data_IF_192147422364
#
_entry.id   IF_192147422364
#
_cell.length_a   1.000
_cell.length_b   1.000
_cell.length_c   1.000
_cell.angle_alpha   90.00
_cell.angle_beta   90.00
_cell.angle_gamma   90.00
#
_symmetry.space_group_name_H-M   'P 1'
#
loop_
_entity.id
_entity.type
_entity.pdbx_description
1 polymer ?
#
# COMPACT_ATOMS: atom_id res chain seq x y z
N UNK A 1 3.64 34.41 -0.19
CA UNK A 1 2.74 34.24 -0.69
C UNK A 1 2.67 33.25 -1.47
N UNK A 2 2.65 32.35 -0.16
CA UNK A 2 2.87 30.63 -0.38
C UNK A 2 1.79 30.02 -1.47
N UNK A 3 2.01 29.51 -2.73
CA UNK A 3 1.15 28.52 -3.63
C UNK A 3 1.31 27.26 -2.69
N UNK A 4 -0.08 27.32 -2.14
CA UNK A 4 -0.62 25.65 -2.06
C UNK A 4 -0.90 25.51 -2.68
N UNK A 5 -0.22 24.66 -3.49
CA UNK A 5 -0.39 23.31 -4.58
C UNK A 5 -1.75 22.97 -4.14
N UNK A 6 -2.68 22.93 -4.35
CA UNK A 6 -4.30 22.67 -3.75
C UNK A 6 -4.88 22.05 -4.98
N UNK A 7 -4.64 20.40 -5.56
CA UNK A 7 -5.08 20.15 -6.52
C UNK A 7 -6.45 19.82 -6.49
N UNK A 8 -7.21 20.58 -6.59
CA UNK A 8 -9.13 20.93 -6.16
C UNK A 8 -9.51 19.86 -7.27
N UNK A 9 -10.05 18.76 -6.84
CA UNK A 9 -10.84 17.86 -7.48
C UNK A 9 -12.45 18.25 -6.99
N UNK A 10 -12.90 19.56 -8.48
CA UNK A 10 -14.12 20.76 -7.81
C UNK A 10 -15.46 19.59 -8.14
N UNK A 11 -15.40 18.03 -7.81
CA UNK A 11 -17.05 18.04 -7.55
C UNK A 11 -16.79 17.59 -6.04
N UNK A 12 -16.44 17.39 -5.11
CA UNK A 12 -16.86 16.84 -4.08
C UNK A 12 -16.81 17.92 -2.91
N UNK A 13 -15.90 18.83 -2.73
CA UNK A 13 -15.09 19.59 -2.22
C UNK A 13 -14.38 19.58 -0.69
N UNK A 14 -13.56 18.19 -1.40
CA UNK A 14 -12.82 17.52 -0.52
C UNK A 14 -11.47 18.09 -0.82
N UNK A 15 -10.21 17.76 0.14
CA UNK A 15 -8.71 18.06 -0.71
C UNK A 15 -8.33 16.80 -0.86
N UNK A 16 -8.39 16.65 -2.52
CA UNK A 16 -6.86 15.34 -2.95
C UNK A 16 -5.62 15.11 -2.29
N UNK A 17 -5.14 16.38 -2.01
CA UNK A 17 -3.64 16.78 -1.38
C UNK A 17 -4.04 17.69 -0.02
N UNK A 18 -3.49 17.19 0.88
CA UNK A 18 -3.29 17.67 2.24
C UNK A 18 -2.25 18.09 2.69
N UNK A 19 -1.38 19.35 3.21
CA UNK A 19 -0.29 19.76 3.52
C UNK A 19 -0.41 20.23 4.59
N UNK A 20 -0.49 20.13 5.81
CA UNK A 20 -0.16 20.64 7.12
C UNK A 20 0.66 22.12 7.38
N UNK A 21 0.84 22.98 7.94
CA UNK A 21 1.06 23.78 8.35
C UNK A 21 2.39 22.85 9.44
N UNK A 22 3.53 23.40 8.90
CA UNK A 22 4.64 22.40 9.62
C UNK A 22 5.48 20.90 9.66
N UNK A 23 4.41 20.28 8.32
CA UNK A 23 5.06 18.96 8.10
C UNK A 23 5.84 19.13 6.64
N UNK A 24 6.98 18.26 6.83
CA UNK A 24 7.69 18.46 5.78
C UNK A 24 6.95 17.10 5.25
N UNK A 25 6.15 16.37 5.16
CA UNK A 25 5.53 15.46 4.26
C UNK A 25 4.33 15.78 3.58
N UNK A 26 3.24 16.24 2.67
CA UNK A 26 2.19 15.95 1.95
C UNK A 26 1.49 14.77 2.25
N UNK A 27 0.26 14.73 2.48
CA UNK A 27 -0.84 13.31 2.28
C UNK A 27 -1.48 13.85 0.87
N UNK A 28 -1.64 12.45 0.57
CA UNK A 28 -2.67 11.84 -0.38
C UNK A 28 -3.42 11.56 -0.56
N UNK A 29 -5.11 11.60 -0.78
CA UNK A 29 -5.82 11.28 -0.51
C UNK A 29 -6.05 9.93 -1.66
N UNK A 30 -5.75 8.53 -1.22
CA UNK A 30 -6.08 7.55 -2.59
C UNK A 30 -7.28 7.57 -3.06
N UNK A 31 -8.34 8.10 -2.47
CA UNK A 31 -9.93 7.68 -3.10
C UNK A 31 -9.93 8.62 -4.08
N UNK A 32 -9.29 9.94 -3.69
CA UNK A 32 -10.01 11.52 -5.02
C UNK A 32 -8.71 11.32 -5.81
N UNK A 33 -7.56 10.62 -5.32
CA UNK A 33 -6.49 10.59 -6.25
C UNK A 33 -6.85 9.80 -7.59
N UNK A 34 -7.16 10.85 -8.98
CA UNK A 34 -7.69 9.79 -10.29
C UNK A 34 -6.32 9.27 -11.01
N UNK A 35 -5.40 9.85 -10.17
CA UNK A 35 -3.95 9.66 -11.43
C UNK A 35 -3.64 10.95 -12.21
N UNK A 36 -4.00 12.40 -12.40
CA UNK A 36 -4.04 12.83 -13.27
C UNK A 36 -2.53 13.33 -13.66
N UNK A 37 -1.90 13.01 -12.44
CA UNK A 37 -0.25 13.62 -12.57
C UNK A 37 -0.08 15.03 -12.91
N UNK A 38 -0.80 15.92 -12.76
CA UNK A 38 -0.63 17.01 -12.21
C UNK A 38 0.24 17.99 -11.41
N UNK A 39 0.20 16.50 -10.48
CA UNK A 39 0.85 17.53 -9.60
C UNK A 39 2.51 17.12 -9.76
N UNK A 40 2.99 16.00 -10.93
CA UNK A 40 4.09 15.19 -11.01
C UNK A 40 4.69 15.45 -11.98
N UNK A 41 5.27 17.01 -12.23
CA UNK A 41 5.34 17.46 -14.01
C UNK A 41 6.75 16.82 -14.32
N UNK A 42 7.47 16.16 -13.93
CA UNK A 42 8.51 15.62 -13.52
C UNK A 42 9.40 14.33 -12.83
N UNK A 43 8.01 13.28 -12.47
CA UNK A 43 8.64 12.29 -12.20
C UNK A 43 7.77 10.97 -12.59
N UNK A 44 8.46 9.78 -13.01
CA UNK A 44 7.74 8.38 -13.92
C UNK A 44 6.46 8.27 -12.90
N UNK A 45 5.17 8.75 -12.98
CA UNK A 45 4.02 7.78 -12.29
C UNK A 45 3.53 6.68 -12.30
N UNK A 46 3.94 6.03 -11.77
CA UNK A 46 2.71 4.75 -11.89
C UNK A 46 1.38 4.96 -11.32
N UNK A 47 0.69 4.29 -12.38
CA UNK A 47 -0.84 4.48 -12.58
C UNK A 47 -1.10 3.86 -10.91
N UNK A 48 -1.71 4.15 -10.02
CA UNK A 48 -1.59 3.60 -8.89
C UNK A 48 -3.38 2.68 -9.28
N UNK A 49 -3.37 0.98 -9.23
CA UNK A 49 -4.37 0.45 -9.62
C UNK A 49 -5.24 0.74 -8.64
N UNK A 50 -6.45 1.58 -9.05
CA UNK A 50 -7.61 1.48 -8.14
C UNK A 50 -7.96 0.31 -7.10
N UNK A 51 -7.82 -1.09 -7.77
CA UNK A 51 -8.48 -1.92 -7.08
C UNK A 51 -7.31 -3.05 -6.51
N UNK A 52 -6.26 -2.62 -6.25
CA UNK A 52 -5.60 -3.31 -5.45
C UNK A 52 -5.62 -3.29 -3.69
N UNK A 53 -6.44 -2.36 -3.62
CA UNK A 53 -6.52 -2.00 -1.79
C UNK A 53 -7.15 -3.66 -1.24
N UNK A 54 -8.13 -4.20 -1.81
CA UNK A 54 -8.85 -5.46 -1.77
C UNK A 54 -7.59 -6.39 -0.89
N UNK A 55 -6.87 -6.54 -1.87
CA UNK A 55 -5.43 -7.43 -1.95
C UNK A 55 -4.30 -7.00 -0.94
N UNK A 56 -4.24 -5.95 -0.37
CA UNK A 56 -3.21 -5.42 0.36
C UNK A 56 -2.85 -6.32 1.71
N UNK A 57 -2.30 -7.29 1.51
CA UNK A 57 -1.35 -7.67 2.74
C UNK A 57 -0.82 -6.76 3.90
N UNK A 58 0.15 -6.24 3.50
CA UNK A 58 0.97 -5.02 4.54
C UNK A 58 1.22 -3.39 3.86
N UNK A 59 1.16 -2.23 4.67
CA UNK A 59 1.22 -1.09 4.42
C UNK A 59 1.86 -0.73 5.58
N UNK A 60 3.24 0.19 5.51
CA UNK A 60 3.86 0.60 6.57
C UNK A 60 3.04 2.01 6.80
N UNK A 61 2.49 2.83 5.97
CA UNK A 61 1.93 4.06 6.58
C UNK A 61 1.61 4.37 5.35
N UNK A 62 0.73 5.79 5.56
CA UNK A 62 0.24 6.86 4.75
C UNK A 62 1.20 6.91 2.99
N UNK A 63 0.67 6.94 2.05
CA UNK A 63 1.51 7.31 0.63
C UNK A 63 2.59 6.61 1.12
N UNK A 64 2.86 5.49 1.36
CA UNK A 64 4.21 4.48 1.84
C UNK A 64 3.71 2.53 0.60
N UNK A 65 4.33 2.60 0.57
CA UNK A 65 5.05 0.92 -0.04
C UNK A 65 3.53 0.08 0.64
N UNK A 66 3.11 -0.23 -0.10
CA UNK A 66 1.49 -1.76 0.09
C UNK A 66 2.59 -3.07 -0.47
N UNK A 67 2.41 -3.90 0.22
CA UNK A 67 2.58 -5.13 -0.22
C UNK A 67 0.80 -5.92 -0.34
N UNK A 68 0.59 -5.98 -2.04
CA UNK A 68 -0.68 -6.59 -1.45
C UNK A 68 -0.47 -8.05 -1.88
N UNK A 69 0.04 -9.02 -2.73
CA UNK A 69 -0.72 -10.49 -2.18
C UNK A 69 1.31 -11.25 -1.89
N UNK A 70 0.68 -12.60 -1.64
CA UNK A 70 1.70 -13.41 -1.03
C UNK A 70 1.90 -14.76 -2.21
N UNK A 71 3.20 -14.71 -2.36
CA UNK A 71 3.54 -15.84 -3.23
C UNK A 71 3.31 -17.24 -1.83
N UNK A 72 2.27 -18.60 -2.66
CA UNK A 72 2.91 -19.68 -1.48
C UNK A 72 4.05 -20.20 -1.70
N UNK A 73 4.03 -20.52 -0.63
CA UNK A 73 5.57 -21.67 -1.35
C UNK A 73 4.92 -23.09 -0.85
N UNK A 74 5.21 -23.86 -1.99
CA UNK A 74 4.75 -25.02 -2.03
C UNK A 74 5.94 -26.41 -1.82
N UNK A 75 5.77 -27.17 -0.58
CA UNK A 75 6.80 -28.17 0.06
C UNK A 75 7.10 -29.14 -1.60
N UNK A 76 8.52 -29.35 -1.50
CA UNK A 76 9.05 -29.91 -2.24
C UNK A 76 9.83 -29.19 -3.73
N UNK A 77 9.48 -28.20 -3.60
CA UNK A 77 9.74 -27.07 -4.57
C UNK A 77 10.35 -25.59 -3.94
N UNK A 78 11.35 -25.12 -4.90
CA UNK A 78 11.77 -24.04 -4.77
C UNK A 78 11.23 -22.67 -5.03
N UNK A 79 10.93 -21.82 -4.30
CA UNK A 79 10.37 -20.77 -4.81
C UNK A 79 11.10 -19.45 -5.40
N UNK A 80 11.20 -18.83 -6.25
CA UNK A 80 12.33 -17.82 -6.93
C UNK A 80 11.24 -16.62 -7.20
N UNK A 81 11.44 -15.43 -6.16
CA UNK A 81 10.97 -14.00 -5.78
C UNK A 81 12.08 -13.28 -6.77
N UNK A 82 11.64 -13.07 -7.85
CA UNK A 82 12.20 -12.09 -8.74
C UNK A 82 11.34 -10.65 -8.88
N UNK A 83 12.48 -9.72 -9.43
CA UNK A 83 11.63 -8.34 -9.21
C UNK A 83 12.90 -7.32 -9.14
N UNK A 84 12.35 -5.91 -9.47
CA UNK A 84 13.08 -4.76 -9.09
C UNK A 84 12.98 -4.65 -7.87
N UNK A 85 14.16 -3.74 -7.27
CA UNK A 85 14.45 -3.24 -6.03
C UNK A 85 13.26 -2.16 -5.17
N UNK A 86 12.79 -2.42 -4.45
CA UNK A 86 11.40 -1.41 -3.89
C UNK A 86 10.31 -2.03 -4.29
N UNK A 87 9.97 -3.76 -4.90
CA UNK A 87 8.68 -4.13 -5.01
C UNK A 87 8.33 -4.84 -3.96
N UNK A 88 9.13 -5.05 -2.83
CA UNK A 88 8.72 -5.76 -1.20
C UNK A 88 9.08 -7.04 -1.20
N UNK A 89 10.19 -7.48 -2.22
CA UNK A 89 10.36 -8.92 -2.00
C UNK A 89 10.97 -9.24 -0.78
N UNK A 90 11.41 -8.60 -0.25
CA UNK A 90 12.17 -8.88 1.50
C UNK A 90 11.23 -8.27 2.23
N UNK A 91 10.33 -7.76 1.84
CA UNK A 91 8.94 -7.86 2.97
C UNK A 91 8.27 -8.75 3.15
N UNK A 92 7.53 -9.28 1.41
CA UNK A 92 7.06 -10.67 1.33
C UNK A 92 8.00 -11.52 2.18
N UNK A 93 9.28 -12.21 2.07
CA UNK A 93 9.89 -12.81 3.29
C UNK A 93 9.76 -12.62 4.16
N UNK A 94 10.05 -11.62 5.48
CA UNK A 94 9.44 -11.70 6.33
C UNK A 94 8.51 -11.65 6.75
N UNK A 95 7.13 -11.29 6.31
CA UNK A 95 5.89 -11.73 6.53
C UNK A 95 5.64 -13.56 6.24
N UNK A 96 6.05 -13.98 4.89
CA UNK A 96 6.10 -15.32 5.20
C UNK A 96 6.69 -16.31 6.59
N UNK A 97 8.20 -15.59 6.80
CA UNK A 97 8.78 -15.80 7.57
C UNK A 97 8.61 -15.59 9.36
N UNK A 98 7.31 -15.13 9.20
CA UNK A 98 6.27 -14.88 10.49
C UNK A 98 7.00 -13.49 11.26
N UNK A 99 8.16 -12.66 10.79
CA UNK A 99 9.07 -12.20 11.63
C UNK A 99 8.03 -10.58 11.47
N UNK A 100 7.42 -10.60 9.90
CA UNK A 100 5.92 -9.19 9.89
C UNK A 100 5.13 -9.70 9.96
N UNK A 101 4.02 -9.42 10.65
CA UNK A 101 2.43 -9.47 10.80
C UNK A 101 1.99 -8.99 10.04
N UNK A 102 1.16 -9.47 8.83
CA UNK A 102 0.31 -8.40 7.90
C UNK A 102 -1.22 -8.06 8.99
N UNK A 103 -0.85 -6.33 7.79
CA UNK A 103 -2.05 -5.47 8.94
C UNK A 103 -3.09 -5.16 8.06
N UNK A 104 -3.52 -6.19 6.95
CA UNK A 104 -4.43 -6.05 6.06
C UNK A 104 -5.29 -4.61 5.87
N UNK A 105 -4.16 -4.00 5.34
CA UNK A 105 -4.06 -2.16 5.22
C UNK A 105 -3.95 -1.31 6.14
N UNK A 106 -4.31 -1.90 7.66
CA UNK A 106 -4.30 -1.05 8.82
C UNK A 106 -3.26 -1.27 9.24
N UNK A 107 -2.64 -0.15 9.25
CA UNK A 107 -1.30 0.46 9.63
C UNK A 107 -1.37 1.24 10.99
N UNK A 108 -2.09 2.00 11.23
CA UNK A 108 -2.30 2.36 12.38
C UNK A 108 -3.07 1.33 13.58
N UNK A 109 -4.18 0.86 13.45
CA UNK A 109 -4.51 -0.77 14.32
C UNK A 109 -4.23 -1.64 13.81
N UNK A 110 -3.05 -2.13 13.75
CA UNK A 110 -3.11 -3.85 13.08
C UNK A 110 -4.08 -4.71 13.71
N UNK A 111 -4.66 -5.55 13.19
CA UNK A 111 -5.33 -6.58 13.42
C UNK A 111 -4.48 -7.63 14.11
N UNK A 112 -5.07 -8.67 15.26
CA UNK A 112 -4.62 -9.64 15.92
C UNK A 112 -4.60 -10.93 14.87
N UNK A 113 -3.87 -11.99 15.14
CA UNK A 113 -3.40 -12.99 14.57
C UNK A 113 -4.68 -13.84 14.29
N UNK A 114 -5.66 -13.86 15.59
CA UNK A 114 -7.31 -14.53 14.93
C UNK A 114 -7.65 -13.81 13.82
N UNK A 115 -7.82 -12.65 13.62
CA UNK A 115 -8.58 -11.79 12.62
C UNK A 115 -7.59 -12.32 11.54
N UNK A 116 -6.47 -12.06 11.18
CA UNK A 116 -5.28 -12.10 10.13
C UNK A 116 -6.02 -13.57 9.28
N UNK A 117 -5.93 -14.38 10.64
CA UNK A 117 -6.13 -16.08 10.09
C UNK A 117 -7.50 -16.73 9.29
N UNK A 118 -8.49 -15.54 9.70
CA UNK A 118 -9.72 -15.39 9.83
C UNK A 118 -10.06 -14.88 7.91
N UNK A 119 -8.60 -13.95 7.99
CA UNK A 119 -8.96 -13.76 6.38
C UNK A 119 -8.18 -14.86 5.54
N UNK A 120 -7.36 -14.76 5.73
CA UNK A 120 -6.14 -15.73 4.86
C UNK A 120 -7.35 -17.20 5.16
N UNK A 121 -8.40 -17.82 5.78
CA UNK A 121 -9.04 -18.54 5.55
C UNK A 121 -9.40 -18.80 4.64
N UNK A 122 -9.21 -19.85 3.61
CA UNK A 122 -9.88 -20.84 2.19
C UNK A 122 -8.33 -20.38 1.53
N UNK A 123 -7.89 -19.57 1.77
CA UNK A 123 -6.48 -19.12 0.72
C UNK A 123 -5.61 -20.09 0.77
N UNK A 124 -5.11 -20.21 -0.37
CA UNK A 124 -3.59 -21.40 -0.34
C UNK A 124 -2.60 -20.50 0.33
N UNK A 125 -2.50 -20.04 0.89
CA UNK A 125 -1.35 -19.95 2.22
C UNK A 125 -1.65 -20.04 3.37
N UNK A 126 -2.91 -20.91 3.91
CA UNK A 126 -3.59 -21.69 5.09
C UNK A 126 -2.49 -23.17 5.11
N UNK A 127 -2.32 -23.67 3.95
CA UNK A 127 -1.84 -25.16 3.56
C UNK A 127 -0.57 -25.23 4.00
#
# INVERSE_FOLDING_TARGET
MSLYYFIFLPLTGKLCIEVTPGSKIAFISEELCIGCHICDSDYQSFNLPKDLDKDTTYRYGPNIFKLHRLPVPRPGRVLGLVGTNGIGKSTALKVLAGKLKPNLRRFNNPPDWQEILMYIRGSELQN
#
